data_IF_437280372985
#
_entry.id   IF_437280372985
#
_cell.length_a   1.000
_cell.length_b   1.000
_cell.length_c   1.000
_cell.angle_alpha   90.00
_cell.angle_beta   90.00
_cell.angle_gamma   90.00
#
_symmetry.space_group_name_H-M   'P 1'
#
loop_
_entity.id
_entity.type
_entity.pdbx_description
1 polymer ?
#
# COMPACT_ATOMS: atom_id res chain seq x y z
N UNK A 1 4.82 9.88 10.58
CA UNK A 1 3.15 10.68 10.08
C UNK A 1 2.83 10.52 11.05
N UNK A 2 2.27 9.52 12.00
CA UNK A 2 1.21 9.69 13.21
C UNK A 2 1.63 11.09 14.22
N UNK A 3 2.67 11.13 14.42
CA UNK A 3 3.36 11.52 15.77
C UNK A 3 3.55 13.31 14.91
N UNK A 4 3.66 13.50 13.54
CA UNK A 4 3.97 14.72 13.00
C UNK A 4 2.45 15.36 12.88
N UNK A 5 1.55 14.69 12.80
CA UNK A 5 0.19 14.74 12.33
C UNK A 5 -0.39 16.03 14.34
N UNK A 6 -0.35 14.64 15.04
CA UNK A 6 -0.43 15.22 16.78
C UNK A 6 0.51 16.65 16.70
N UNK A 7 1.99 16.40 16.41
CA UNK A 7 2.60 17.29 16.43
C UNK A 7 2.11 18.77 15.76
N UNK A 8 1.51 18.83 14.63
CA UNK A 8 1.14 19.70 13.85
C UNK A 8 -0.13 20.54 14.27
N UNK A 9 -0.77 19.51 15.35
CA UNK A 9 -2.16 20.02 15.77
C UNK A 9 -2.10 21.04 17.50
N UNK A 10 -0.96 20.24 17.47
CA UNK A 10 -0.37 21.04 19.00
C UNK A 10 0.62 22.42 18.79
N UNK A 11 1.44 22.08 17.55
CA UNK A 11 1.49 23.51 17.58
C UNK A 11 0.77 24.82 17.01
N UNK A 12 -0.64 24.24 16.07
CA UNK A 12 -1.53 25.43 15.86
C UNK A 12 -2.76 25.29 16.48
N UNK A 13 -3.10 24.72 17.52
CA UNK A 13 -4.16 24.73 18.50
C UNK A 13 -4.15 26.10 19.21
N UNK A 14 -3.28 26.56 20.03
CA UNK A 14 -3.02 28.37 20.38
C UNK A 14 -3.37 29.07 19.51
N UNK A 15 -3.03 28.88 18.22
CA UNK A 15 -3.31 30.15 17.16
C UNK A 15 -4.28 30.10 16.75
N UNK A 16 -5.61 28.48 16.35
CA UNK A 16 -6.51 28.46 16.35
C UNK A 16 -7.64 28.52 16.89
N UNK A 17 -7.11 28.44 18.77
CA UNK A 17 -7.93 29.14 19.80
C UNK A 17 -8.43 30.70 19.72
N UNK A 18 -7.14 31.20 19.27
CA UNK A 18 -7.03 33.20 19.15
C UNK A 18 -8.13 33.08 18.12
N UNK A 19 -7.99 32.62 17.12
CA UNK A 19 -8.50 32.78 15.79
C UNK A 19 -9.67 32.82 15.98
N UNK A 20 -10.21 31.49 16.63
CA UNK A 20 -11.83 31.28 16.92
C UNK A 20 -12.89 32.38 18.07
N UNK A 21 -11.77 33.29 18.72
CA UNK A 21 -12.54 34.00 19.73
C UNK A 21 -12.07 35.32 18.59
N UNK A 22 -11.94 35.86 17.50
CA UNK A 22 -11.92 36.78 16.95
C UNK A 22 -12.74 37.36 16.20
N UNK A 23 -13.60 38.14 15.65
CA UNK A 23 -14.53 38.72 15.49
C UNK A 23 -13.99 38.89 13.65
N UNK A 24 -14.79 38.32 12.97
CA UNK A 24 -14.50 38.17 11.75
C UNK A 24 -13.92 39.41 10.93
N UNK A 25 -15.01 40.80 11.30
CA UNK A 25 -14.55 42.27 11.27
C UNK A 25 -13.76 42.90 12.02
N UNK A 26 -12.57 42.78 11.57
CA UNK A 26 -11.16 43.03 12.52
C UNK A 26 -11.06 44.83 12.87
N UNK A 27 -12.06 45.75 12.66
CA UNK A 27 -12.33 47.09 12.65
C UNK A 27 -12.73 47.69 14.14
N UNK A 28 -13.31 46.81 15.21
CA UNK A 28 -13.54 47.41 16.17
C UNK A 28 -12.95 46.85 17.73
N UNK A 29 -12.69 45.65 17.84
CA UNK A 29 -13.03 44.75 18.49
C UNK A 29 -11.00 43.65 18.70
N UNK A 30 -9.93 44.55 18.19
CA UNK A 30 -8.78 43.85 17.96
C UNK A 30 -8.51 44.64 19.41
N UNK A 31 -7.84 44.78 20.45
CA UNK A 31 -7.49 45.67 21.68
C UNK A 31 -5.79 45.27 21.74
N UNK A 32 -5.31 46.07 22.83
CA UNK A 32 -3.96 45.82 22.49
C UNK A 32 -3.14 44.64 23.27
N UNK A 33 -4.07 44.14 24.12
CA UNK A 33 -4.09 42.82 24.54
C UNK A 33 -4.08 41.67 23.37
N UNK A 34 -4.73 41.73 23.16
CA UNK A 34 -4.87 40.00 21.69
C UNK A 34 -3.94 40.37 21.06
N UNK A 35 -3.52 41.47 20.57
CA UNK A 35 -2.13 42.24 19.79
C UNK A 35 -1.11 41.58 20.21
N UNK A 36 -0.99 41.73 22.06
CA UNK A 36 -0.25 41.24 22.37
C UNK A 36 0.76 39.69 22.49
N UNK A 37 -1.35 39.38 22.76
CA UNK A 37 -1.31 37.35 23.22
C UNK A 37 -0.79 37.09 21.66
N UNK A 38 -1.00 37.14 20.10
CA UNK A 38 -0.86 37.57 19.40
C UNK A 38 0.53 37.12 18.91
N UNK A 39 1.47 38.02 19.22
CA UNK A 39 2.71 38.62 18.82
C UNK A 39 3.32 37.16 19.84
N UNK A 40 2.74 37.12 21.06
CA UNK A 40 3.61 35.96 21.81
C UNK A 40 3.21 34.66 21.56
N UNK A 41 1.92 34.35 20.43
CA UNK A 41 1.86 32.67 20.22
C UNK A 41 2.42 32.58 18.60
N UNK A 42 3.12 34.28 17.80
CA UNK A 42 3.80 34.22 16.56
C UNK A 42 5.19 33.50 17.35
N UNK A 43 5.88 34.46 18.14
CA UNK A 43 7.34 33.62 19.03
C UNK A 43 7.38 32.04 19.11
N UNK A 44 6.33 31.75 19.67
CA UNK A 44 6.28 30.28 20.28
C UNK A 44 6.01 29.42 18.92
N UNK A 45 5.26 29.53 17.87
CA UNK A 45 5.07 29.16 16.83
C UNK A 45 6.08 29.20 16.06
N UNK A 46 7.15 30.13 15.62
CA UNK A 46 8.71 30.39 14.78
C UNK A 46 9.78 29.27 15.94
N UNK A 47 9.66 29.22 16.94
CA UNK A 47 10.53 28.23 17.82
C UNK A 47 10.74 26.87 17.62
N UNK A 48 9.02 26.88 16.87
CA UNK A 48 8.74 25.32 16.68
C UNK A 48 9.64 24.71 15.08
N UNK A 49 10.27 23.55 15.25
CA UNK A 49 10.30 22.41 13.97
C UNK A 49 8.76 22.21 12.65
N UNK A 50 9.25 22.97 11.59
CA UNK A 50 7.99 21.74 10.78
C UNK A 50 8.05 20.58 11.04
N UNK A 51 6.91 19.92 11.57
CA UNK A 51 6.67 18.57 11.94
C UNK A 51 6.39 17.94 10.57
N UNK A 52 6.45 18.28 9.30
CA UNK A 52 6.52 17.49 8.08
C UNK A 52 7.93 17.58 7.25
N UNK A 53 9.39 17.86 7.66
CA UNK A 53 10.38 18.37 7.31
C UNK A 53 11.07 16.22 7.75
N UNK A 54 11.02 15.85 6.48
CA UNK A 54 11.78 14.49 6.66
C UNK A 54 12.82 14.16 5.68
N UNK A 55 13.90 14.50 5.86
CA UNK A 55 15.17 14.13 5.14
C UNK A 55 14.91 12.96 4.48
N UNK A 56 14.40 11.73 4.28
CA UNK A 56 13.49 10.70 3.54
C UNK A 56 12.26 10.81 2.66
N UNK A 57 12.05 10.61 1.54
CA UNK A 57 10.39 10.79 0.96
C UNK A 57 10.17 9.32 0.94
N UNK A 58 8.87 9.05 0.86
CA UNK A 58 8.34 7.69 0.84
C UNK A 58 9.02 6.97 -0.31
N UNK A 59 10.23 7.29 -1.41
CA UNK A 59 9.70 6.59 -2.78
C UNK A 59 10.31 5.80 -2.33
N UNK A 60 11.81 5.42 -1.75
CA UNK A 60 12.24 3.99 -1.43
C UNK A 60 11.27 2.70 -0.93
N UNK A 61 10.07 3.39 0.11
CA UNK A 61 8.82 2.45 0.13
C UNK A 61 8.35 2.16 -0.96
N UNK A 62 7.92 2.90 -1.69
CA UNK A 62 7.19 2.70 -3.03
C UNK A 62 8.10 2.15 -4.26
N UNK A 63 8.77 2.22 -4.52
CA UNK A 63 10.11 1.42 -5.18
C UNK A 63 10.56 0.17 -4.62
N UNK A 64 10.64 -0.19 -3.77
CA UNK A 64 10.21 -1.82 -2.97
C UNK A 64 9.16 -2.54 -3.11
N UNK A 65 8.02 -1.56 -2.91
CA UNK A 65 6.97 -2.43 -2.89
C UNK A 65 6.38 -2.33 -4.93
N UNK A 66 6.70 -1.57 -5.98
CA UNK A 66 6.98 -1.69 -6.69
C UNK A 66 7.51 -3.20 -7.06
N UNK A 67 8.86 -3.13 -6.38
CA UNK A 67 9.80 -3.92 -6.67
C UNK A 67 9.10 -5.49 -6.95
N UNK A 68 8.25 -5.71 -5.14
CA UNK A 68 7.50 -6.77 -4.90
C UNK A 68 6.68 -6.61 -5.56
N UNK A 69 5.76 -6.07 -6.12
CA UNK A 69 4.68 -6.06 -7.15
C UNK A 69 4.96 -6.80 -8.44
N UNK A 70 5.84 -6.62 -8.93
CA UNK A 70 6.93 -6.92 -10.58
C UNK A 70 6.67 -8.36 -9.94
N UNK A 71 7.70 -8.73 -8.88
CA UNK A 71 8.11 -10.32 -8.78
C UNK A 71 6.95 -11.03 -8.44
N UNK A 72 5.94 -10.81 -7.57
CA UNK A 72 5.06 -11.25 -7.28
C UNK A 72 3.85 -11.30 -8.88
N UNK A 73 3.78 -10.60 -9.28
CA UNK A 73 3.16 -10.98 -10.60
C UNK A 73 4.16 -11.97 -11.63
N UNK A 74 5.26 -11.83 -11.50
CA UNK A 74 6.29 -12.64 -12.80
C UNK A 74 6.46 -13.67 -12.23
N UNK A 75 5.89 -14.16 -11.02
CA UNK A 75 5.92 -15.41 -9.88
C UNK A 75 4.58 -16.14 -10.52
N UNK A 76 3.31 -15.46 -10.22
CA UNK A 76 2.28 -15.73 -10.88
C UNK A 76 1.76 -16.12 -11.93
N UNK A 77 2.40 -15.65 -12.72
CA UNK A 77 2.76 -15.84 -14.29
C UNK A 77 3.57 -17.51 -14.64
N UNK A 78 4.35 -17.36 -13.71
CA UNK A 78 5.28 -18.68 -13.90
C UNK A 78 4.46 -19.37 -13.05
N UNK A 79 3.79 -19.74 -12.10
CA UNK A 79 3.27 -20.74 -11.55
C UNK A 79 1.77 -21.39 -12.84
N UNK A 80 1.35 -20.29 -13.35
CA UNK A 80 -0.05 -20.42 -14.17
C UNK A 80 0.51 -21.03 -15.45
N UNK A 81 1.63 -21.13 -15.74
CA UNK A 81 2.34 -21.82 -17.06
C UNK A 81 2.58 -22.95 -16.23
N UNK A 82 3.39 -22.79 -15.74
CA UNK A 82 3.39 -24.46 -14.60
C UNK A 82 2.35 -25.51 -14.91
N UNK A 83 1.51 -24.69 -14.03
CA UNK A 83 0.44 -25.63 -14.06
C UNK A 83 -0.82 -25.68 -15.40
N UNK A 84 -0.22 -24.85 -16.41
CA UNK A 84 -0.95 -25.35 -17.63
C UNK A 84 -0.01 -26.47 -18.52
N UNK A 85 1.09 -26.51 -18.21
CA UNK A 85 1.91 -27.35 -19.16
C UNK A 85 2.15 -28.61 -17.99
N UNK A 86 1.98 -28.54 -16.82
CA UNK A 86 1.61 -30.12 -15.97
C UNK A 86 -0.10 -30.45 -16.54
N UNK A 87 -0.87 -30.25 -16.82
CA UNK A 87 -2.49 -29.97 -17.26
C UNK A 87 -2.21 -30.66 -18.69
N UNK A 88 -1.96 -30.12 -19.53
CA UNK A 88 -1.15 -30.14 -21.29
C UNK A 88 -0.46 -31.82 -21.11
N UNK A 89 0.68 -31.85 -20.41
CA UNK A 89 1.39 -33.11 -19.83
C UNK A 89 0.48 -34.47 -19.75
N UNK A 90 -0.39 -34.47 -18.87
CA UNK A 90 -1.59 -35.57 -18.42
C UNK A 90 -2.40 -35.70 -19.86
N UNK A 91 -2.93 -34.06 -20.30
CA UNK A 91 -3.88 -34.78 -21.30
C UNK A 91 -3.07 -36.02 -22.14
N UNK A 92 -2.00 -35.13 -22.36
CA UNK A 92 -1.10 -36.06 -24.09
C UNK A 92 -0.43 -37.67 -23.20
N UNK A 93 -0.32 -37.71 -21.52
CA UNK A 93 -0.29 -38.72 -21.11
C UNK A 93 -1.29 -39.71 -21.30
N UNK A 94 -2.76 -39.28 -21.18
CA UNK A 94 -4.18 -39.93 -20.69
C UNK A 94 -3.94 -40.29 -22.45
N UNK A 95 -3.98 -39.70 -23.49
CA UNK A 95 -4.37 -39.65 -25.08
C UNK A 95 -3.27 -41.06 -25.51
N UNK A 96 -2.43 -40.90 -24.99
CA UNK A 96 -1.21 -42.18 -25.33
C UNK A 96 -1.24 -43.72 -24.64
N UNK A 97 -1.62 -43.80 -23.19
CA UNK A 97 -2.29 -44.50 -22.51
C UNK A 97 -3.78 -45.26 -23.38
N UNK A 98 -4.54 -44.10 -24.15
CA UNK A 98 -5.70 -44.53 -24.50
C UNK A 98 -5.17 -45.60 -26.25
N UNK A 99 -4.39 -44.81 -26.99
CA UNK A 99 -4.06 -45.64 -28.24
C UNK A 99 -3.04 -46.19 -28.25
N UNK A 100 -2.63 -47.12 -26.59
CA UNK A 100 -1.46 -47.89 -26.61
C UNK A 100 -2.69 -49.25 -26.11
N UNK A 101 -2.85 -48.75 -25.21
CA UNK A 101 -4.66 -49.67 -25.50
C UNK A 101 -5.11 -49.93 -26.10
N UNK A 102 -5.79 -49.05 -27.33
CA UNK A 102 -6.74 -49.68 -28.24
C UNK A 102 -6.06 -50.57 -29.06
N UNK A 103 -4.21 -50.10 -29.47
CA UNK A 103 -3.66 -51.17 -30.08
C UNK A 103 -3.15 -52.22 -29.94
N UNK A 104 -2.90 -52.39 -28.23
CA UNK A 104 -2.91 -53.66 -27.61
C UNK A 104 -4.01 -54.68 -27.70
N UNK A 105 -5.18 -54.26 -27.60
CA UNK A 105 -6.14 -54.80 -28.04
C UNK A 105 -6.65 -55.61 -29.37
N UNK A 106 -6.31 -54.72 -30.22
CA UNK A 106 -6.33 -54.95 -31.96
C UNK A 106 -5.31 -55.90 -32.00
N UNK A 107 -4.09 -55.61 -31.36
CA UNK A 107 -3.20 -56.54 -31.67
C UNK A 107 -3.48 -58.02 -31.23
N UNK A 108 -3.28 -58.44 -29.86
CA UNK A 108 -4.57 -59.13 -29.68
C UNK A 108 -5.20 -59.92 -30.39
N UNK A 109 -6.37 -59.26 -30.71
CA UNK A 109 -7.29 -59.83 -31.65
C UNK A 109 -6.61 -61.08 -32.94
N UNK A 110 -5.41 -60.23 -33.70
CA UNK A 110 -4.97 -60.64 -34.75
C UNK A 110 -4.32 -61.75 -34.23
N UNK A 111 -3.78 -61.21 -33.17
CA UNK A 111 -2.52 -62.74 -32.59
C UNK A 111 -3.18 -64.30 -32.65
N UNK A 112 -4.76 -63.97 -31.96
CA UNK A 112 -5.15 -65.43 -31.47
C UNK A 112 -5.87 -65.93 -32.68
N UNK A 113 -5.93 -65.08 -33.76
CA UNK A 113 -6.43 -65.40 -35.18
C UNK A 113 -5.47 -66.26 -35.87
N UNK A 114 -3.86 -66.09 -35.51
CA UNK A 114 -2.78 -66.28 -36.20
C UNK A 114 -1.89 -67.36 -35.04
N UNK A 115 -1.62 -67.37 -33.88
CA UNK A 115 -0.72 -68.15 -32.88
C UNK A 115 0.44 -68.43 -33.01
N UNK A 116 1.14 -67.04 -33.17
CA UNK A 116 2.74 -67.62 -32.26
C UNK A 116 2.70 -66.05 -31.52
N UNK A 117 3.79 -65.85 -30.26
CA UNK A 117 4.27 -65.91 -29.18
C UNK A 117 4.53 -63.82 -29.43
N UNK A 118 3.91 -63.49 -27.88
CA UNK A 118 4.56 -62.90 -27.14
C UNK A 118 5.05 -61.08 -27.28
N UNK A 119 4.65 -60.29 -26.47
CA UNK A 119 4.89 -59.30 -26.42
C UNK A 119 4.08 -58.79 -24.92
N UNK A 120 4.12 -59.18 -23.99
CA UNK A 120 3.41 -58.55 -22.82
C UNK A 120 4.57 -57.63 -22.00
N UNK A 121 4.49 -56.29 -22.35
CA UNK A 121 5.56 -55.51 -21.50
C UNK A 121 5.08 -53.87 -21.84
N UNK A 122 3.94 -54.06 -22.11
CA UNK A 122 3.35 -52.21 -21.88
C UNK A 122 2.34 -52.08 -20.92
N UNK A 123 1.94 -52.89 -19.94
CA UNK A 123 1.11 -52.86 -19.52
C UNK A 123 2.00 -51.75 -17.75
N UNK A 124 3.42 -51.93 -17.67
CA UNK A 124 3.85 -51.65 -16.02
C UNK A 124 4.27 -50.43 -16.36
N UNK A 125 4.21 -49.01 -17.02
CA UNK A 125 4.52 -48.21 -17.25
C UNK A 125 2.93 -46.92 -16.53
N UNK A 126 1.76 -47.86 -16.53
CA UNK A 126 0.60 -46.92 -16.45
C UNK A 126 -0.18 -46.34 -14.89
N UNK A 127 1.07 -46.63 -13.85
CA UNK A 127 1.17 -46.36 -12.82
C UNK A 127 1.27 -45.08 -12.21
N UNK A 128 2.01 -44.06 -12.66
CA UNK A 128 2.34 -42.95 -12.26
C UNK A 128 2.67 -41.45 -13.00
N UNK A 129 1.56 -41.48 -14.00
CA UNK A 129 2.00 -40.14 -14.93
C UNK A 129 1.13 -39.09 -14.56
N UNK A 130 0.59 -38.97 -13.10
CA UNK A 130 0.05 -38.28 -12.66
C UNK A 130 0.47 -36.99 -11.28
N UNK A 131 1.05 -35.88 -11.91
CA UNK A 131 1.64 -35.09 -11.27
C UNK A 131 0.91 -33.96 -10.18
N UNK A 132 -0.01 -34.99 -10.08
CA UNK A 132 -1.43 -34.16 -8.72
C UNK A 132 -1.16 -33.65 -7.81
N UNK A 133 -0.09 -33.89 -7.38
CA UNK A 133 0.83 -33.44 -6.04
C UNK A 133 1.34 -32.38 -6.66
N UNK A 134 2.00 -31.98 -7.73
CA UNK A 134 2.90 -30.82 -8.38
C UNK A 134 1.96 -29.66 -9.01
N UNK A 135 0.75 -30.50 -9.53
CA UNK A 135 -0.20 -28.96 -9.76
C UNK A 135 -0.84 -28.76 -8.46
N UNK A 136 -1.33 -29.45 -7.57
CA UNK A 136 -1.72 -29.01 -6.15
C UNK A 136 -0.78 -28.36 -5.43
N UNK A 137 0.61 -28.22 -5.44
CA UNK A 137 1.79 -27.71 -4.63
C UNK A 137 1.78 -25.79 -5.77
N UNK A 138 1.71 -26.07 -7.01
CA UNK A 138 1.67 -24.41 -7.91
C UNK A 138 0.76 -24.23 -7.66
N UNK A 139 -0.79 -24.69 -7.87
CA UNK A 139 -1.93 -24.26 -6.70
C UNK A 139 -1.70 -23.27 -5.60
N UNK A 140 -1.13 -24.05 -4.58
CA UNK A 140 -1.09 -23.43 -3.56
C UNK A 140 -0.61 -22.40 -3.39
N UNK A 141 0.92 -22.73 -4.09
CA UNK A 141 1.50 -21.16 -4.50
C UNK A 141 1.11 -20.29 -4.99
N UNK A 142 0.17 -20.07 -6.16
CA UNK A 142 -0.66 -19.57 -6.40
C UNK A 142 -1.34 -18.80 -5.80
N UNK A 143 -1.83 -19.40 -4.80
CA UNK A 143 -2.98 -18.74 -3.48
C UNK A 143 -2.02 -18.03 -3.19
N UNK A 144 -0.80 -18.31 -2.64
CA UNK A 144 0.32 -17.58 -1.49
C UNK A 144 0.20 -16.37 -1.90
N UNK A 145 0.71 -15.98 -3.65
CA UNK A 145 1.21 -15.15 -4.04
C UNK A 145 0.06 -14.59 -4.65
N UNK A 146 -1.58 -14.90 -4.64
CA UNK A 146 -2.23 -13.98 -5.01
C UNK A 146 -2.96 -13.73 -3.56
N UNK A 147 -2.66 -14.26 -2.09
CA UNK A 147 -2.68 -13.63 -0.72
C UNK A 147 -1.64 -11.99 -0.74
N UNK A 148 -0.32 -12.35 -1.11
CA UNK A 148 0.73 -11.53 -1.25
C UNK A 148 0.36 -10.45 -2.32
N UNK A 149 -0.53 -10.87 -2.88
CA UNK A 149 -0.32 -9.16 -3.94
C UNK A 149 -1.25 -8.68 -3.63
N UNK A 150 -2.48 -8.75 -2.54
CA UNK A 150 -3.22 -7.91 -2.12
C UNK A 150 -2.28 -6.68 -0.87
N UNK A 151 -1.28 -7.30 -0.47
CA UNK A 151 -0.73 -5.92 -0.03
C UNK A 151 0.23 -5.19 -0.64
N UNK A 152 0.53 -5.37 -1.86
CA UNK A 152 0.96 -4.25 -3.01
C UNK A 152 -0.09 -3.46 -3.78
N UNK A 153 -1.72 -3.60 -3.31
CA UNK A 153 -2.86 -2.40 -3.33
C UNK A 153 -2.10 -1.02 -2.45
N UNK A 154 -1.75 -0.94 -1.93
CA UNK A 154 -1.06 0.32 -0.89
C UNK A 154 -0.41 1.03 -1.32
N UNK A 155 0.22 0.68 -2.47
CA UNK A 155 1.09 2.21 -3.14
C UNK A 155 0.22 3.00 -3.69
N UNK A 156 -0.58 2.98 -4.27
CA UNK A 156 -1.43 4.42 -4.43
C UNK A 156 -1.64 5.18 -3.20
N UNK A 157 -1.55 4.51 -2.13
CA UNK A 157 -1.94 4.93 -1.13
C UNK A 157 -0.58 5.90 -0.62
N UNK A 158 0.72 5.41 -0.73
CA UNK A 158 1.63 5.77 -0.60
C UNK A 158 2.03 7.01 -1.39
N UNK A 159 1.79 7.05 -2.87
CA UNK A 159 1.93 8.42 -3.74
C UNK A 159 0.79 9.70 -2.60
N UNK A 160 -0.38 9.14 -2.56
CA UNK A 160 -1.01 10.19 -1.78
C UNK A 160 -0.26 10.70 -0.29
N UNK A 161 -0.07 9.66 0.19
CA UNK A 161 0.41 10.08 1.65
C UNK A 161 2.07 11.50 1.68
N UNK A 162 2.54 10.61 0.16
CA UNK A 162 3.66 11.81 0.02
C UNK A 162 2.96 13.08 -0.58
N UNK A 163 1.90 13.38 -1.24
CA UNK A 163 1.13 14.44 -1.69
C UNK A 163 0.73 15.14 -0.77
N UNK A 164 0.39 14.64 0.70
CA UNK A 164 0.16 15.46 1.59
C UNK A 164 1.01 15.58 2.17
N UNK A 165 2.00 14.88 2.61
CA UNK A 165 3.08 15.25 3.12
C UNK A 165 3.93 16.69 2.83
N UNK A 166 4.25 16.69 1.49
CA UNK A 166 4.22 17.98 0.68
C UNK A 166 3.51 19.22 0.77
N UNK A 167 2.28 18.85 0.51
CA UNK A 167 1.31 19.80 0.74
C UNK A 167 1.16 20.63 2.19
N UNK A 168 1.40 19.18 3.44
CA UNK A 168 1.44 20.31 4.94
C UNK A 168 2.82 20.38 5.06
N UNK A 169 3.84 19.95 4.53
CA UNK A 169 5.37 20.44 4.92
C UNK A 169 5.55 22.43 3.98
N UNK A 170 4.74 22.33 2.98
CA UNK A 170 4.34 23.69 1.97
C UNK A 170 3.54 24.34 2.91
N UNK A 171 2.30 23.84 3.52
CA UNK A 171 1.09 24.69 4.28
C UNK A 171 1.99 25.42 5.01
N UNK A 172 2.84 24.64 6.34
CA UNK A 172 3.45 24.94 7.76
C UNK A 172 4.50 26.09 7.02
N UNK A 173 4.89 26.08 6.36
CA UNK A 173 6.16 26.74 6.09
C UNK A 173 5.80 27.90 5.23
N UNK A 174 4.64 28.17 4.50
CA UNK A 174 3.72 29.26 4.21
C UNK A 174 3.41 30.59 5.36
N UNK A 175 2.40 29.34 6.36
CA UNK A 175 2.26 30.16 7.81
C UNK A 175 3.51 30.73 8.48
N UNK A 176 4.81 29.86 8.42
CA UNK A 176 5.63 30.38 9.03
C UNK A 176 6.22 31.46 8.20
N UNK A 177 6.23 32.12 6.96
CA UNK A 177 6.85 33.17 6.48
C UNK A 177 5.47 34.44 6.62
N UNK A 178 4.67 33.76 7.11
CA UNK A 178 3.75 35.02 7.61
C UNK A 178 3.97 35.53 9.13
N UNK A 179 3.94 34.76 9.62
CA UNK A 179 4.27 34.84 10.82
C UNK A 179 6.02 36.01 11.21
N UNK A 180 6.98 35.22 10.20
CA UNK A 180 8.15 35.92 10.68
C UNK A 180 7.96 37.08 9.81
N UNK A 181 7.33 37.26 9.20
CA UNK A 181 6.93 39.25 8.67
C UNK A 181 6.36 39.77 10.19
N UNK A 182 4.90 38.97 10.82
CA UNK A 182 4.61 39.72 11.04
C UNK A 182 5.69 39.97 12.72
N UNK A 183 6.54 39.60 12.71
CA UNK A 183 7.52 39.45 13.85
C UNK A 183 8.45 40.16 13.57
N UNK A 184 9.04 40.45 12.29
CA UNK A 184 9.63 41.69 12.37
C UNK A 184 9.46 42.69 12.17
N UNK A 185 8.15 43.46 11.99
CA UNK A 185 7.21 43.99 12.68
C UNK A 185 7.27 44.52 13.94
N UNK A 186 7.48 43.41 14.49
CA UNK A 186 7.41 43.79 16.24
C UNK A 186 5.62 43.60 16.84
N UNK A 187 5.16 44.51 17.74
CA UNK A 187 3.82 44.49 18.38
C UNK A 187 3.53 45.91 17.46
N UNK A 188 3.70 45.52 16.15
CA UNK A 188 2.40 46.48 15.22
C UNK A 188 0.80 45.94 14.82
N UNK A 189 0.13 46.43 15.17
CA UNK A 189 -0.85 45.83 15.25
C UNK A 189 -1.80 45.70 13.62
N UNK A 190 -1.41 46.33 12.53
CA UNK A 190 -1.83 45.90 10.91
C UNK A 190 -1.61 44.57 10.95
N UNK A 191 0.02 44.19 10.48
CA UNK A 191 0.93 42.85 10.82
C UNK A 191 0.28 42.12 11.38
N UNK A 192 0.33 42.24 12.45
CA UNK A 192 -0.64 40.96 13.50
C UNK A 192 -2.00 40.54 12.79
N UNK A 193 -2.55 41.52 12.75
CA UNK A 193 -4.44 41.44 12.00
C UNK A 193 -4.27 40.75 11.21
N UNK A 194 -3.61 41.09 10.05
CA UNK A 194 -3.00 40.86 8.50
C UNK A 194 -3.01 38.91 8.73
N UNK A 195 -1.73 38.89 9.32
CA UNK A 195 -1.56 37.34 9.53
C UNK A 195 -2.41 36.56 9.86
N UNK A 196 -2.97 37.43 11.51
CA UNK A 196 -4.17 36.46 11.43
C UNK A 196 -5.50 36.08 10.45
N UNK A 197 -5.90 37.16 9.99
CA UNK A 197 -6.73 36.75 8.85
C UNK A 197 -6.09 35.52 7.89
N UNK A 198 -4.98 36.20 7.05
CA UNK A 198 -4.44 34.94 6.08
C UNK A 198 -4.52 33.43 6.94
N UNK A 199 -4.02 33.35 8.86
CA UNK A 199 -3.69 32.32 9.08
C UNK A 199 -5.12 31.11 9.20
N UNK A 200 -6.12 32.56 9.49
CA UNK A 200 -8.07 31.99 9.47
C UNK A 200 -7.95 31.00 8.43
N UNK A 201 -7.42 32.06 6.90
CA UNK A 201 -7.99 30.90 5.96
C UNK A 201 -7.79 29.59 5.68
N UNK A 202 -5.98 30.06 5.90
CA UNK A 202 -5.46 28.67 5.09
C UNK A 202 -5.65 27.56 7.00
N UNK A 203 -6.22 27.63 8.25
CA UNK A 203 -7.03 26.87 9.16
C UNK A 203 -8.05 25.97 8.21
N UNK A 204 -8.69 26.42 6.86
CA UNK A 204 -10.00 25.93 6.96
C UNK A 204 -9.65 25.03 5.64
N UNK A 205 -8.19 24.70 5.00
CA UNK A 205 -7.22 23.69 3.97
C UNK A 205 -6.38 22.75 4.89
N UNK A 206 -6.20 22.97 6.23
CA UNK A 206 -5.24 22.28 6.75
C UNK A 206 -5.39 21.76 7.33
N UNK A 207 -6.83 21.81 8.69
CA UNK A 207 -7.21 20.55 9.04
C UNK A 207 -7.42 19.37 8.71
N UNK A 208 -8.60 19.90 7.49
CA UNK A 208 -8.33 18.64 6.12
C UNK A 208 -7.66 17.81 5.73
N UNK A 209 -6.67 18.24 5.57
CA UNK A 209 -5.05 17.63 4.92
C UNK A 209 -4.22 17.22 6.31
N UNK A 210 -4.75 17.29 7.34
CA UNK A 210 -4.43 16.20 8.25
C UNK A 210 -5.11 15.78 9.08
N UNK A 211 -6.13 15.53 8.39
CA UNK A 211 -7.39 14.10 8.64
C UNK A 211 -7.20 13.48 7.91
N UNK A 212 -6.64 13.69 6.23
CA UNK A 212 -7.09 12.94 5.42
C UNK A 212 -5.64 12.47 5.92
N UNK A 213 -4.78 12.49 5.62
CA UNK A 213 -2.94 11.77 6.24
C UNK A 213 -3.08 11.07 7.16
N UNK A 214 -4.02 10.89 8.68
CA UNK A 214 -4.56 10.30 9.13
C UNK A 214 -4.97 8.90 8.94
N UNK A 215 -5.94 9.51 7.85
CA UNK A 215 -6.69 8.24 7.41
C UNK A 215 -6.10 7.33 6.20
N UNK A 216 -5.00 8.04 5.66
CA UNK A 216 -4.42 7.13 4.37
C UNK A 216 -3.53 6.70 5.66
N UNK A 217 -2.80 6.38 6.12
CA UNK A 217 -1.89 6.54 6.94
C UNK A 217 -2.55 4.62 7.88
N UNK A 218 -3.79 5.57 8.28
CA UNK A 218 -4.58 4.17 8.90
C UNK A 218 -5.13 3.02 7.81
N UNK A 219 -5.64 3.81 6.69
CA UNK A 219 -5.94 2.63 5.32
C UNK A 219 -4.70 1.77 4.80
N UNK A 220 -3.32 2.51 4.79
CA UNK A 220 -1.96 2.09 4.66
C UNK A 220 -1.71 0.69 5.29
N UNK A 221 -1.77 0.96 6.80
CA UNK A 221 -1.40 -0.32 8.16
C UNK A 221 -2.54 -1.23 7.51
N UNK A 222 -3.67 -0.64 7.78
CA UNK A 222 -4.87 -2.09 7.78
C UNK A 222 -4.65 -3.03 6.58
N UNK A 223 -4.55 -2.17 5.21
CA UNK A 223 -4.08 -3.03 4.23
C UNK A 223 -2.76 -4.17 4.31
N UNK A 224 -1.85 -3.54 4.64
CA UNK A 224 -0.29 -4.27 4.87
C UNK A 224 -0.94 -5.43 6.38
N UNK A 225 -1.47 -5.03 7.25
CA UNK A 225 -1.97 -5.91 8.31
C UNK A 225 -2.17 -7.08 7.61
N UNK A 226 -4.16 -6.88 6.53
CA UNK A 226 -5.08 -7.63 6.03
C UNK A 226 -4.47 -8.70 5.26
N UNK A 227 -2.82 -8.01 4.42
CA UNK A 227 -2.19 -8.58 3.45
C UNK A 227 -1.34 -9.98 4.27
N UNK A 228 -0.90 -9.40 5.48
CA UNK A 228 -0.13 -10.35 5.91
C UNK A 228 -0.52 -11.42 7.01
N UNK A 229 -2.08 -11.29 7.72
CA UNK A 229 -3.08 -11.99 7.81
C UNK A 229 -3.48 -13.25 6.80
N UNK A 230 -3.82 -12.93 5.62
CA UNK A 230 -4.11 -13.37 4.63
C UNK A 230 -2.65 -14.55 4.00
N UNK A 231 -1.81 -13.60 3.84
CA UNK A 231 -0.66 -15.05 3.81
C UNK A 231 -0.20 -15.92 4.20
N UNK A 232 -0.47 -15.52 5.91
CA UNK A 232 0.04 -16.67 6.92
C UNK A 232 -1.38 -17.38 6.76
N UNK A 233 -2.71 -16.84 6.88
CA UNK A 233 -3.70 -18.29 6.60
C UNK A 233 -2.87 -18.98 5.57
N UNK A 234 -2.12 -18.96 4.47
CA UNK A 234 -1.87 -19.58 3.69
C UNK A 234 -0.99 -20.03 3.73
N UNK A 235 0.04 -19.60 4.13
CA UNK A 235 0.89 -20.10 4.93
C UNK A 235 0.59 -21.53 5.68
N UNK A 236 -0.13 -21.36 6.56
CA UNK A 236 -0.68 -22.36 7.50
C UNK A 236 -1.80 -23.42 7.56
N UNK A 237 -2.62 -22.80 6.54
CA UNK A 237 -3.47 -24.06 5.63
C UNK A 237 -2.53 -25.22 4.64
N UNK A 238 -1.25 -24.30 4.31
CA UNK A 238 -0.29 -25.56 3.47
C UNK A 238 0.78 -25.66 4.49
N UNK A 239 1.14 -26.27 5.07
CA UNK A 239 2.42 -25.80 6.44
C UNK A 239 3.63 -26.57 5.42
N UNK A 240 3.20 -27.38 4.31
CA UNK A 240 4.29 -28.33 4.00
C UNK A 240 4.45 -28.33 2.45
N UNK A 241 4.42 -27.17 1.75
CA UNK A 241 5.05 -26.94 0.52
C UNK A 241 6.79 -27.17 0.21
#
# INVERSE_FOLDING_TARGET
LHRSVRRARDIYKPLHELIAVLPDDASGSFNRHLCDRAFDLFVQFDSQENPFVFPHNFSDVRDSLSGLKLEIERRRLRCYARIRLLKRFHTSCLACLVVTAVGAVISAVLVTAHAVAGFAAVAACGGSCLPKKKVKKELTRLNQLNAASKGTLVMNDIDTVNSLVDRLQTAVEGDRVLIQFALNRGRERHPIQEVLKQLRKNQQSFEPLLSELEVQIYLCFNAVNKARMLLLQEICLYPNL
#
